data_IF_790863059416
#
_entry.id   IF_790863059416
#
_cell.length_a   1.000
_cell.length_b   1.000
_cell.length_c   1.000
_cell.angle_alpha   90.00
_cell.angle_beta   90.00
_cell.angle_gamma   90.00
#
_symmetry.space_group_name_H-M   'P 1'
#
loop_
_entity.id
_entity.type
_entity.pdbx_description
1 polymer ?
#
# COMPACT_ATOMS: atom_id res chain seq x y z
N UNK A 1 -18.53 10.17 -4.73
CA UNK A 1 -17.48 9.95 -4.45
C UNK A 1 -16.98 9.48 -5.05
N UNK A 2 -15.87 9.66 -5.90
CA UNK A 2 -15.28 8.58 -6.85
C UNK A 2 -14.26 7.32 -5.90
N UNK A 3 -13.53 6.46 -6.22
CA UNK A 3 -13.34 5.69 -5.51
C UNK A 3 -13.74 4.06 -4.98
N UNK A 4 -12.95 3.54 -4.15
CA UNK A 4 -13.94 2.86 -2.81
C UNK A 4 -12.79 2.60 -1.91
N UNK A 5 -13.52 1.93 -0.52
CA UNK A 5 -12.63 1.44 0.92
C UNK A 5 -12.41 -0.01 0.51
N UNK A 6 -11.47 -0.44 0.77
CA UNK A 6 -11.63 -1.91 1.09
C UNK A 6 -11.48 -2.24 2.32
N UNK A 7 -11.29 -1.43 3.51
CA UNK A 7 -11.33 -1.31 4.80
C UNK A 7 -11.51 -0.06 5.75
N UNK A 8 -12.46 -0.18 6.65
CA UNK A 8 -13.59 1.13 7.08
C UNK A 8 -12.87 0.66 8.77
N UNK A 9 -12.42 2.04 9.32
CA UNK A 9 -11.99 2.38 10.37
C UNK A 9 -12.45 2.99 11.38
N UNK A 10 -12.99 2.88 12.45
CA UNK A 10 -14.14 3.77 13.37
C UNK A 10 -13.30 4.81 13.85
N UNK A 11 -13.30 6.48 13.48
CA UNK A 11 -12.66 7.69 14.00
C UNK A 11 -13.73 8.10 15.33
N UNK A 12 -15.12 7.92 15.33
CA UNK A 12 -15.40 7.99 16.61
C UNK A 12 -16.71 7.62 16.07
N UNK A 13 -18.37 7.98 17.26
CA UNK A 13 -19.94 7.70 16.63
C UNK A 13 -20.20 7.94 15.79
N UNK A 14 -19.41 8.97 14.79
CA UNK A 14 -20.33 9.78 13.75
C UNK A 14 -19.12 10.20 12.72
N UNK A 15 -17.97 9.09 12.97
CA UNK A 15 -16.77 9.33 11.71
C UNK A 15 -16.25 8.25 11.29
N UNK A 16 -15.72 7.67 10.34
CA UNK A 16 -15.37 6.29 9.48
C UNK A 16 -14.05 6.77 8.96
N UNK A 17 -12.88 6.64 9.19
CA UNK A 17 -11.91 6.44 8.47
C UNK A 17 -12.06 5.11 7.11
N UNK A 18 -12.06 5.57 5.79
CA UNK A 18 -11.93 4.65 4.39
C UNK A 18 -10.64 4.28 4.17
N UNK A 19 -10.00 3.23 4.14
CA UNK A 19 -8.72 2.88 3.09
C UNK A 19 -9.29 1.91 2.07
N UNK A 20 -8.70 2.29 0.69
CA UNK A 20 -9.29 2.09 -0.84
C UNK A 20 -7.92 2.62 -1.12
N UNK A 21 -8.43 2.60 -2.84
CA UNK A 21 -8.39 3.24 -3.67
C UNK A 21 -9.05 4.45 -4.81
N UNK A 22 -8.00 5.24 -5.50
CA UNK A 22 -8.73 6.36 -5.72
C UNK A 22 -9.11 6.20 -6.89
N UNK A 23 -10.80 6.04 -7.83
CA UNK A 23 -10.20 5.98 -9.07
C UNK A 23 -11.04 7.79 -9.97
N UNK A 24 -10.49 7.93 -11.15
CA UNK A 24 -10.38 8.40 -12.15
C UNK A 24 -11.64 8.04 -12.98
N UNK A 25 -13.08 8.61 -12.60
CA UNK A 25 -14.14 8.69 -13.81
C UNK A 25 -14.12 8.68 -15.29
N UNK A 26 -12.88 9.92 -15.38
CA UNK A 26 -12.96 10.21 -16.81
C UNK A 26 -12.12 9.06 -17.52
N UNK A 27 -10.96 8.17 -16.81
CA UNK A 27 -10.27 7.31 -17.56
C UNK A 27 -12.00 6.34 -18.24
N UNK A 28 -11.32 5.26 -19.19
CA UNK A 28 -12.62 4.82 -19.86
C UNK A 28 -13.52 4.62 -19.96
N UNK A 29 -14.21 6.27 -19.87
CA UNK A 29 -15.63 6.50 -19.25
C UNK A 29 -16.30 6.08 -20.91
N UNK A 30 -15.64 6.28 -21.50
CA UNK A 30 -16.29 5.86 -23.24
C UNK A 30 -16.18 4.18 -23.76
N UNK A 31 -15.31 4.05 -22.65
CA UNK A 31 -15.06 2.32 -23.02
C UNK A 31 -16.22 1.39 -21.97
N UNK A 32 -16.90 1.91 -21.09
CA UNK A 32 -17.99 0.87 -20.26
C UNK A 32 -18.67 0.14 -20.61
N UNK A 33 -19.10 0.39 -22.06
CA UNK A 33 -19.75 -0.94 -23.08
C UNK A 33 -19.28 -1.66 -23.57
N UNK A 34 -17.55 -1.70 -23.73
CA UNK A 34 -16.74 -2.31 -24.45
C UNK A 34 -16.62 -3.40 -24.04
N UNK A 35 -16.89 -5.01 -24.53
CA UNK A 35 -16.51 -6.04 -23.70
C UNK A 35 -14.86 -6.13 -23.89
N UNK A 36 -14.22 -5.59 -25.06
CA UNK A 36 -12.67 -5.45 -24.50
C UNK A 36 -11.91 -4.62 -23.94
N UNK A 37 -13.22 -3.70 -23.23
CA UNK A 37 -12.42 -2.79 -22.41
C UNK A 37 -11.31 -3.53 -21.00
N UNK A 38 -10.48 -2.44 -20.82
CA UNK A 38 -9.74 -3.02 -19.52
C UNK A 38 -10.01 -2.63 -18.30
N UNK A 39 -10.64 -2.87 -17.88
CA UNK A 39 -11.65 -2.14 -16.83
C UNK A 39 -11.19 -1.75 -15.58
N UNK A 40 -10.11 -1.35 -15.70
CA UNK A 40 -8.54 -1.62 -14.45
C UNK A 40 -7.63 -0.08 -14.19
N UNK A 41 -8.00 0.67 -15.83
CA UNK A 41 -6.84 1.62 -15.81
C UNK A 41 -7.10 3.00 -15.02
N UNK A 42 -8.96 3.22 -14.47
CA UNK A 42 -9.23 4.38 -13.68
C UNK A 42 -8.61 4.07 -12.19
N UNK A 43 -8.23 2.88 -11.57
CA UNK A 43 -8.02 2.60 -10.59
C UNK A 43 -6.49 3.10 -10.28
N UNK A 44 -6.27 4.18 -9.54
CA UNK A 44 -4.96 5.26 -9.19
C UNK A 44 -4.26 4.87 -8.11
N UNK A 45 -4.35 5.86 -7.56
CA UNK A 45 -2.88 5.66 -5.82
C UNK A 45 -4.18 5.42 -4.53
N UNK A 46 -3.74 4.83 -3.67
CA UNK A 46 -4.53 4.64 -2.17
C UNK A 46 -4.79 5.58 -2.16
N UNK A 47 -6.22 5.47 -1.54
CA UNK A 47 -6.87 6.69 -1.19
C UNK A 47 -7.33 6.50 0.96
N UNK A 48 -6.68 7.58 1.37
CA UNK A 48 -7.32 7.49 2.48
C UNK A 48 -8.92 8.74 2.28
N UNK A 49 -9.73 8.94 3.13
CA UNK A 49 -10.66 9.28 3.18
C UNK A 49 -11.80 8.80 4.61
N UNK A 50 -11.93 10.68 5.22
CA UNK A 50 -12.68 10.56 6.33
C UNK A 50 -14.14 11.24 6.10
N UNK A 51 -14.89 10.15 6.58
CA UNK A 51 -16.67 10.49 6.52
C UNK A 51 -17.15 10.41 7.64
N UNK A 52 -18.11 12.03 7.29
CA UNK A 52 -18.94 11.99 8.66
C UNK A 52 -20.03 11.13 8.24
N UNK A 53 -20.53 9.89 9.03
CA UNK A 53 -21.83 9.06 9.28
C UNK A 53 -22.81 9.56 10.02
N UNK A 54 -23.01 10.56 10.45
CA UNK A 54 -24.42 10.96 11.53
C UNK A 54 -25.37 10.72 10.84
N UNK A 55 -25.56 10.58 9.34
CA UNK A 55 -26.98 9.86 8.92
C UNK A 55 -25.97 8.65 7.63
N UNK A 56 -26.15 7.24 8.20
CA UNK A 56 -25.98 6.56 7.67
C UNK A 56 -26.51 6.09 6.45
N UNK A 57 -27.59 6.95 6.22
CA UNK A 57 -28.09 6.87 4.54
C UNK A 57 -27.26 7.86 4.07
N UNK A 58 -26.87 8.91 3.83
CA UNK A 58 -26.35 9.91 3.17
C UNK A 58 -24.25 10.45 3.96
N UNK A 59 -23.92 9.43 3.71
CA UNK A 59 -22.37 9.82 4.42
C UNK A 59 -21.85 10.72 3.55
N UNK A 60 -20.82 11.70 4.46
CA UNK A 60 -20.36 12.80 3.60
C UNK A 60 -18.82 12.18 3.50
N UNK A 61 -17.82 12.49 2.65
CA UNK A 61 -17.02 13.02 2.47
C UNK A 61 -16.12 13.94 3.36
N UNK A 62 -15.78 14.17 4.42
CA UNK A 62 -15.70 15.40 4.53
C UNK A 62 -14.04 15.84 4.51
N UNK A 63 -12.85 14.52 4.47
CA UNK A 63 -11.49 14.93 3.82
C UNK A 63 -11.14 13.82 2.74
N UNK A 64 -9.84 13.83 2.00
CA UNK A 64 -9.84 12.82 1.22
C UNK A 64 -8.18 13.40 0.92
N UNK A 65 -7.33 12.17 0.73
CA UNK A 65 -5.92 12.31 0.59
C UNK A 65 -5.47 11.07 -0.30
N UNK A 66 -4.80 11.37 -1.31
CA UNK A 66 -4.38 10.23 -1.96
C UNK A 66 -2.77 9.75 -2.33
N UNK A 67 -2.44 8.62 -2.24
CA UNK A 67 -0.90 8.69 -2.24
C UNK A 67 -0.55 8.00 -3.48
N UNK A 68 0.21 8.48 -4.58
CA UNK A 68 0.60 8.37 -5.50
C UNK A 68 -0.08 8.04 -6.63
N UNK A 69 0.44 7.23 -7.67
CA UNK A 69 0.08 7.38 -8.99
C UNK A 69 -1.21 5.36 -8.95
N UNK A 70 -1.46 5.43 -10.05
CA UNK A 70 -1.51 3.62 -10.03
C UNK A 70 -0.86 2.39 -10.43
N UNK A 71 -1.00 1.41 -9.40
CA UNK A 71 0.30 1.04 -8.90
C UNK A 71 0.50 0.80 -7.76
N UNK A 72 0.45 1.91 -6.91
CA UNK A 72 0.63 2.34 -5.62
C UNK A 72 -0.38 1.58 -4.66
N UNK A 73 -0.08 0.47 -3.52
CA UNK A 73 -0.31 -0.48 -2.91
C UNK A 73 -0.46 -0.53 -1.35
N UNK A 74 -1.15 -0.72 -0.61
CA UNK A 74 -0.71 -1.12 0.99
C UNK A 74 -1.27 -2.70 1.13
N UNK A 75 -0.63 -3.04 2.05
CA UNK A 75 -0.71 -4.23 2.83
C UNK A 75 -2.30 -3.95 3.70
N UNK A 76 -2.56 -2.51 3.99
CA UNK A 76 -3.54 -2.58 4.94
C UNK A 76 -4.56 -3.15 4.02
N UNK A 77 -4.81 -2.41 2.75
CA UNK A 77 -6.02 -3.32 1.80
C UNK A 77 -6.42 -4.26 1.74
N UNK A 78 -5.84 -5.19 2.28
CA UNK A 78 -6.41 -6.76 3.10
C UNK A 78 -5.63 -7.35 3.72
N UNK A 79 -5.18 -6.64 5.54
CA UNK A 79 -5.25 -7.21 6.71
C UNK A 79 -5.25 -5.85 7.33
N UNK A 80 -6.12 -5.59 7.89
CA UNK A 80 -6.18 -4.21 9.12
C UNK A 80 -5.46 -4.09 10.00
N UNK A 81 -4.66 -5.27 10.37
CA UNK A 81 -3.53 -5.08 11.29
C UNK A 81 -2.03 -4.65 10.52
N UNK A 82 -2.01 -4.69 9.28
CA UNK A 82 -1.38 -3.31 8.93
C UNK A 82 -1.62 -1.93 8.88
N UNK A 83 -2.89 -1.73 9.72
CA UNK A 83 -3.10 -0.05 9.65
C UNK A 83 -3.15 -0.15 11.32
N UNK A 84 -2.55 1.13 11.62
CA UNK A 84 -1.99 1.45 13.08
C UNK A 84 -3.36 3.00 13.62
N UNK A 85 -3.91 3.16 14.47
CA UNK A 85 -4.63 4.57 14.29
C UNK A 85 -4.79 4.81 16.11
N UNK A 86 -4.44 5.67 16.55
CA UNK A 86 -4.80 6.21 17.66
C UNK A 86 -5.10 7.91 17.72
N UNK A 87 -6.67 7.98 18.33
CA UNK A 87 -7.29 9.04 18.12
C UNK A 87 -6.88 9.90 19.04
N UNK A 88 -6.07 9.95 20.15
CA UNK A 88 -5.81 10.56 21.03
C UNK A 88 -4.52 11.34 20.95
N UNK A 89 -3.60 10.45 20.20
CA UNK A 89 -2.14 11.22 19.68
C UNK A 89 -2.82 11.34 18.07
N UNK A 90 -3.86 11.98 17.70
CA UNK A 90 -3.98 12.10 16.18
C UNK A 90 -3.30 11.41 15.33
N UNK A 91 -2.81 9.92 15.50
CA UNK A 91 -1.89 8.87 14.72
C UNK A 91 -2.57 7.71 13.92
N UNK A 92 -2.07 8.10 12.59
CA UNK A 92 -2.51 7.19 11.68
C UNK A 92 -1.03 6.75 11.06
N UNK A 93 -0.89 5.15 10.79
CA UNK A 93 0.22 5.10 10.06
C UNK A 93 -0.41 3.52 8.89
N UNK A 94 0.05 4.01 7.98
CA UNK A 94 0.00 2.87 7.52
C UNK A 94 1.29 2.04 6.39
N UNK A 95 1.73 1.00 6.07
CA UNK A 95 2.89 0.41 5.07
C UNK A 95 2.23 0.86 3.55
N UNK A 96 3.21 1.29 2.77
CA UNK A 96 2.77 2.12 1.10
C UNK A 96 4.19 0.88 0.46
N UNK A 97 3.85 0.75 -1.07
CA UNK A 97 4.34 0.85 -1.57
C UNK A 97 4.25 1.76 -2.95
N UNK A 98 4.70 2.83 -2.78
CA UNK A 98 4.15 3.61 -3.58
C UNK A 98 4.98 3.94 -5.21
N UNK A 99 3.83 3.70 -5.98
CA UNK A 99 4.27 4.36 -7.20
C UNK A 99 3.78 5.07 -7.78
N UNK A 100 5.01 5.66 -8.91
CA UNK A 100 4.75 7.17 -9.47
C UNK A 100 4.54 6.85 -11.15
N UNK A 101 3.83 7.71 -11.78
CA UNK A 101 3.68 7.84 -13.22
C UNK A 101 4.65 9.38 -13.67
N UNK A 102 5.91 9.34 -14.19
CA UNK A 102 6.12 10.29 -14.74
C UNK A 102 5.37 11.34 -15.99
N UNK A 103 4.57 10.22 -16.84
CA UNK A 103 3.54 10.87 -18.05
C UNK A 103 1.84 10.33 -17.21
N UNK A 104 1.30 10.98 -16.45
CA UNK A 104 0.02 10.73 -16.44
C UNK A 104 -1.30 10.69 -17.15
N UNK A 105 -0.26 10.90 -18.75
CA UNK A 105 -1.48 10.26 -20.13
C UNK A 105 -1.31 9.04 -20.49
N UNK A 106 -0.91 8.12 -19.72
CA UNK A 106 -0.64 6.68 -19.98
C UNK A 106 -1.42 5.53 -18.94
N UNK A 107 -1.83 4.31 -19.58
CA UNK A 107 -2.78 3.59 -18.83
C UNK A 107 -1.67 2.69 -18.14
N UNK A 108 -0.71 2.73 -18.46
CA UNK A 108 0.41 2.09 -17.62
C UNK A 108 0.39 2.01 -15.98
N UNK A 109 0.95 1.01 -15.41
CA UNK A 109 1.39 1.25 -13.98
C UNK A 109 2.17 2.04 -13.81
N UNK A 110 2.67 3.21 -12.73
CA UNK A 110 3.87 3.94 -12.20
C UNK A 110 5.18 2.77 -11.57
N UNK A 111 6.49 3.65 -11.70
CA UNK A 111 7.29 3.04 -11.29
C UNK A 111 7.42 3.18 -10.13
N UNK A 112 8.08 1.83 -9.29
CA UNK A 112 7.88 1.96 -7.95
C UNK A 112 9.02 2.94 -7.52
N UNK A 113 8.59 3.80 -6.56
CA UNK A 113 9.84 4.70 -5.98
C UNK A 113 9.93 5.06 -4.90
N UNK A 114 9.28 4.53 -3.65
CA UNK A 114 9.13 4.60 -2.49
C UNK A 114 8.20 3.04 -2.08
N UNK A 115 9.01 2.52 -1.17
CA UNK A 115 8.98 1.08 0.18
C UNK A 115 8.77 1.82 1.90
N UNK A 116 7.85 1.97 2.47
CA UNK A 116 7.55 2.18 3.78
C UNK A 116 6.48 2.52 4.46
N UNK A 117 6.61 2.83 5.79
CA UNK A 117 5.30 3.36 6.40
C UNK A 117 5.28 4.99 6.51
N UNK A 118 3.95 5.31 5.72
CA UNK A 118 2.92 6.74 5.99
C UNK A 118 2.94 6.75 7.23
N UNK A 119 3.01 8.08 7.74
CA UNK A 119 2.77 8.56 9.10
C UNK A 119 2.06 9.99 8.66
N UNK A 120 0.87 10.16 9.63
CA UNK A 120 0.02 11.20 9.77
C UNK A 120 -0.58 11.03 10.97
N UNK A 121 -1.11 12.81 10.53
CA UNK A 121 -1.47 13.23 12.00
C UNK A 121 -3.05 13.69 11.24
N UNK A 122 -3.99 12.59 11.90
CA UNK A 122 -5.48 13.06 10.87
C UNK A 122 -6.03 13.53 12.48
N UNK A 123 -7.07 14.64 11.99
CA UNK A 123 -8.15 15.06 13.19
C UNK A 123 -9.04 15.62 12.00
N UNK A 124 -10.57 16.01 12.60
CA UNK A 124 -11.90 16.24 11.65
C UNK A 124 -11.37 17.55 11.00
N UNK A 125 -10.61 18.39 11.65
CA UNK A 125 -10.89 19.95 11.16
C UNK A 125 -9.40 19.98 10.52
N UNK A 126 -8.17 19.44 10.41
CA UNK A 126 -7.39 19.43 9.30
C UNK A 126 -7.22 17.95 8.01
N UNK A 127 -8.29 17.09 8.55
CA UNK A 127 -8.16 15.69 7.80
C UNK A 127 -6.78 15.17 8.07
N UNK A 128 -6.10 14.78 6.67
CA UNK A 128 -4.89 13.74 6.80
C UNK A 128 -3.99 14.65 6.88
N UNK A 129 -3.04 15.23 7.43
CA UNK A 129 -1.91 15.66 7.26
C UNK A 129 -0.45 14.70 7.13
N UNK A 130 0.30 14.60 6.33
CA UNK A 130 1.28 13.84 6.39
C UNK A 130 2.64 14.67 7.42
N UNK A 131 2.55 13.57 8.30
CA UNK A 131 4.27 13.84 8.99
C UNK A 131 5.16 13.81 8.41
N UNK A 132 5.15 12.35 7.60
CA UNK A 132 6.50 12.06 7.18
C UNK A 132 6.81 10.35 7.01
N UNK A 133 7.43 9.85 6.48
CA UNK A 133 7.67 8.68 6.40
C UNK A 133 9.18 8.19 6.42
N UNK A 134 8.47 6.50 6.39
CA UNK A 134 9.84 5.89 7.11
C UNK A 134 10.02 4.66 6.26
N UNK A 135 11.25 5.00 5.91
CA UNK A 135 11.55 3.18 5.01
C UNK A 135 13.08 2.34 5.36
N UNK A 136 12.55 1.41 5.25
CA UNK A 136 13.88 0.13 6.06
C UNK A 136 14.78 -0.36 4.53
N UNK A 137 14.44 0.23 3.30
CA UNK A 137 14.77 -0.15 2.20
C UNK A 137 16.43 0.38 2.68
N UNK A 138 17.01 -0.29 2.05
CA UNK A 138 18.93 0.53 2.25
C UNK A 138 19.39 1.67 1.16
N UNK A 139 18.51 1.07 0.28
CA UNK A 139 18.55 1.94 -1.56
C UNK A 139 17.51 1.74 -2.20
N UNK A 140 17.51 2.92 -2.92
CA UNK A 140 16.25 2.99 -3.83
C UNK A 140 16.61 2.58 -5.33
N UNK A 141 17.60 1.74 -5.52
CA UNK A 141 18.14 0.92 -6.88
C UNK A 141 17.54 -0.26 -6.92
N UNK A 142 16.97 -0.88 -5.92
CA UNK A 142 16.58 -2.20 -6.10
C UNK A 142 14.62 -1.82 -6.77
N UNK A 143 14.13 -0.63 -5.66
CA UNK A 143 12.74 -0.21 -6.52
C UNK A 143 12.55 0.14 -7.67
N UNK A 144 13.83 0.70 -7.87
CA UNK A 144 13.90 0.85 -9.76
C UNK A 144 14.30 -0.17 -10.85
N UNK A 145 14.39 -1.14 -10.32
CA UNK A 145 14.75 -2.82 -11.45
C UNK A 145 13.62 -3.68 -10.31
N UNK A 146 13.24 -3.26 -10.08
CA UNK A 146 12.16 -4.37 -9.88
C UNK A 146 10.54 -4.68 -10.87
N UNK A 147 10.69 -3.85 -11.68
CA UNK A 147 9.56 -3.45 -13.02
C UNK A 147 8.24 -3.72 -12.35
N UNK A 148 7.24 -4.69 -12.92
CA UNK A 148 6.21 -4.80 -12.92
C UNK A 148 5.72 -5.53 -11.58
N UNK A 149 7.02 -6.24 -10.29
CA UNK A 149 7.13 -7.23 -9.36
C UNK A 149 7.72 -6.42 -8.56
N UNK A 150 7.65 -6.22 -7.34
CA UNK A 150 8.35 -5.13 -6.42
C UNK A 150 8.03 -7.04 -5.06
N UNK A 151 9.47 -7.25 -4.35
CA UNK A 151 9.66 -7.90 -3.34
C UNK A 151 10.86 -7.83 -2.49
N UNK A 152 10.47 -7.48 -1.52
CA UNK A 152 11.74 -7.13 -0.19
C UNK A 152 11.06 -7.60 0.94
N UNK A 153 12.44 -8.53 1.45
CA UNK A 153 12.18 -8.76 2.85
C UNK A 153 12.42 -6.95 4.39
N UNK A 154 12.84 -6.19 3.21
CA UNK A 154 12.63 -5.16 3.58
C UNK A 154 11.52 -3.83 3.58
N UNK A 155 10.49 -5.08 2.96
CA UNK A 155 9.14 -4.20 3.45
C UNK A 155 8.48 -3.94 4.09
N UNK A 156 7.85 -2.37 4.55
CA UNK A 156 7.58 -2.81 6.13
C UNK A 156 6.11 -3.12 6.16
N UNK A 157 5.80 -3.86 6.77
CA UNK A 157 4.87 -4.64 7.15
C UNK A 157 3.65 -4.29 8.34
N UNK A 158 4.35 -3.85 9.06
CA UNK A 158 3.61 -3.50 10.35
C UNK A 158 4.23 -2.42 11.59
N UNK A 159 3.47 -1.77 12.08
CA UNK A 159 3.70 -0.57 12.69
C UNK A 159 2.95 -0.68 14.32
N UNK A 160 4.05 -0.31 14.90
CA UNK A 160 3.54 -0.08 16.65
C UNK A 160 3.87 0.83 17.57
N UNK A 161 3.88 1.55 17.83
CA UNK A 161 3.76 2.60 19.60
C UNK A 161 4.26 1.60 20.40
N UNK A 162 5.56 2.79 21.46
CA UNK A 162 5.12 2.16 23.00
C UNK A 162 5.57 3.52 23.58
N UNK A 163 5.15 4.10 24.77
CA UNK A 163 5.32 5.63 25.16
C UNK A 163 5.12 6.34 23.53
N UNK A 164 6.47 6.80 23.64
CA UNK A 164 6.94 8.60 22.66
C UNK A 164 8.01 7.36 21.05
N UNK A 165 7.91 6.01 21.11
CA UNK A 165 8.62 5.34 20.33
C UNK A 165 7.76 5.03 19.52
N UNK A 166 7.68 5.46 17.89
CA UNK A 166 7.11 4.40 16.73
C UNK A 166 8.16 3.37 15.90
N UNK A 167 7.74 1.98 16.18
CA UNK A 167 8.51 1.07 16.03
C UNK A 167 8.09 0.55 14.41
N UNK A 168 8.26 0.35 13.30
CA UNK A 168 8.16 0.04 12.06
C UNK A 168 8.64 -1.32 11.72
N UNK A 169 7.88 -2.58 10.92
CA UNK A 169 8.92 -3.84 11.24
C UNK A 169 8.33 -3.95 9.66
N UNK A 170 9.65 -4.81 9.14
CA UNK A 170 9.61 -5.50 7.64
C UNK A 170 9.78 -7.37 8.68
N UNK A 171 10.65 -8.28 7.66
CA UNK A 171 10.79 -9.09 7.76
C UNK A 171 12.60 -9.22 8.51
N UNK A 172 13.33 -8.02 7.47
CA UNK A 172 14.64 -8.23 7.94
C UNK A 172 15.11 -7.26 8.66
N UNK A 173 14.07 -6.03 9.61
CA UNK A 173 14.50 -5.07 9.92
C UNK A 173 13.31 -4.68 11.04
N UNK A 174 13.41 -4.02 12.30
CA UNK A 174 12.55 -3.73 13.06
C UNK A 174 13.65 -2.63 13.51
N UNK A 175 12.59 -0.75 12.99
CA UNK A 175 13.38 0.35 12.92
C UNK A 175 12.64 1.12 14.33
N UNK A 176 13.02 1.76 15.04
CA UNK A 176 12.72 2.49 15.27
C UNK A 176 13.27 4.31 15.84
N UNK A 177 11.78 4.72 15.68
CA UNK A 177 12.09 6.58 15.49
C UNK A 177 11.00 7.19 16.61
N UNK A 178 11.50 7.98 17.02
CA UNK A 178 11.03 9.21 17.84
C UNK A 178 9.83 9.33 17.39
N UNK A 179 8.38 9.51 17.94
CA UNK A 179 7.17 9.25 17.59
C UNK A 179 6.64 10.57 16.85
N UNK A 180 6.78 11.79 17.60
CA UNK A 180 6.75 13.35 17.29
C UNK A 180 7.72 13.43 15.82
N UNK A 181 8.94 13.07 16.31
CA UNK A 181 9.28 14.06 14.88
C UNK A 181 10.29 13.06 14.24
N UNK A 182 9.55 11.89 14.13
CA UNK A 182 9.89 10.25 13.08
C UNK A 182 11.30 10.72 12.65
N UNK A 183 12.39 11.20 13.80
CA UNK A 183 13.92 11.00 14.00
C UNK A 183 14.23 9.47 14.22
N UNK A 184 15.86 8.81 13.71
CA UNK A 184 15.70 7.76 13.91
C UNK A 184 16.51 8.05 15.14
N UNK A 185 15.92 6.69 16.05
CA UNK A 185 16.75 6.25 18.08
C UNK A 185 17.73 5.04 17.10
N UNK A 186 16.65 4.16 16.96
CA UNK A 186 17.64 2.94 16.48
C UNK A 186 17.02 1.93 15.52
N UNK A 187 18.48 1.01 15.21
CA UNK A 187 17.45 0.03 14.63
C UNK A 187 18.08 -1.51 15.08
N UNK A 188 17.19 -2.61 14.53
CA UNK A 188 17.40 -4.14 14.95
C UNK A 188 17.66 -4.97 14.04
N UNK A 189 18.10 -5.44 13.34
CA UNK A 189 18.35 -6.74 12.24
C UNK A 189 17.72 -8.21 12.39
N UNK A 190 16.87 -8.50 11.82
CA UNK A 190 16.16 -9.86 11.71
C UNK A 190 16.92 -11.18 11.41
N UNK A 191 17.26 -12.00 12.02
CA UNK A 191 17.70 -13.14 11.15
C UNK A 191 16.54 -13.69 10.08
N UNK A 192 16.87 -13.69 8.79
CA UNK A 192 16.19 -13.84 7.92
C UNK A 192 16.35 -15.46 7.41
N UNK A 193 16.05 -16.76 7.64
CA UNK A 193 15.73 -17.78 6.93
C UNK A 193 15.94 -17.53 5.42
N UNK A 194 17.11 -18.44 5.05
CA UNK A 194 17.23 -18.23 3.34
C UNK A 194 16.72 -19.35 3.33
N UNK A 195 15.52 -19.71 3.28
CA UNK A 195 14.79 -20.38 2.52
C UNK A 195 15.98 -21.08 1.04
N UNK A 196 15.94 -22.01 0.96
CA UNK A 196 16.78 -22.73 -0.25
C UNK A 196 15.84 -22.64 -1.47
N UNK A 197 15.98 -21.26 -2.06
CA UNK A 197 14.65 -21.27 -3.44
C UNK A 197 15.02 -22.64 -4.20
N UNK A 198 14.02 -23.26 -4.12
CA UNK A 198 13.84 -24.88 -4.93
C UNK A 198 13.10 -24.16 -6.34
N UNK A 199 14.28 -24.02 -7.17
CA UNK A 199 13.59 -23.74 -8.99
C UNK A 199 13.21 -25.78 -9.21
N UNK A 200 12.14 -25.71 -9.57
CA UNK A 200 11.82 -27.32 -10.36
C UNK A 200 12.97 -27.21 -11.51
N UNK A 201 13.18 -28.06 -11.25
CA UNK A 201 14.25 -28.34 -12.66
C UNK A 201 13.33 -29.15 -13.89
N UNK A 202 13.31 -29.14 -15.38
CA UNK A 202 12.49 -29.04 -16.25
C UNK A 202 12.12 -30.53 -16.18
N UNK A 203 11.10 -30.70 -15.86
CA UNK A 203 9.95 -32.25 -15.84
C UNK A 203 10.62 -32.72 -17.04
N UNK A 204 11.30 -33.76 -17.04
CA UNK A 204 11.46 -34.77 -18.56
C UNK A 204 10.52 -35.08 -18.92
N UNK A 205 10.41 -34.92 -20.25
CA UNK A 205 9.35 -35.33 -21.35
C UNK A 205 9.28 -36.82 -21.42
N UNK A 206 8.27 -37.52 -20.82
CA UNK A 206 8.30 -39.06 -21.68
C UNK A 206 8.62 -38.83 -22.87
N UNK A 207 9.94 -39.36 -23.22
CA UNK A 207 10.32 -39.96 -25.08
C UNK A 207 9.16 -41.17 -25.06
N UNK A 208 8.34 -40.38 -25.84
CA UNK A 208 7.43 -41.76 -26.70
C UNK A 208 7.94 -42.60 -27.75
N UNK A 209 8.68 -43.59 -27.45
CA UNK A 209 9.05 -44.80 -28.22
C UNK A 209 8.30 -44.93 -29.19
N UNK A 210 8.49 -44.83 -30.73
CA UNK A 210 7.51 -45.01 -31.28
C UNK A 210 7.89 -46.50 -31.69
N UNK A 211 6.92 -47.50 -31.56
CA UNK A 211 6.77 -49.17 -31.99
C UNK A 211 6.63 -48.40 -33.67
N UNK A 212 7.47 -48.91 -34.50
CA UNK A 212 8.05 -49.70 -35.60
C UNK A 212 6.92 -50.69 -35.73
N UNK A 213 5.84 -50.65 -36.94
CA UNK A 213 5.15 -51.78 -36.94
C UNK A 213 5.32 -51.90 -38.50
N UNK A 214 6.27 -53.45 -38.38
CA UNK A 214 6.58 -53.72 -40.16
C UNK A 214 5.17 -53.80 -40.90
#
# INVERSE_FOLDING_TARGET
IPGYSDYLHPYDENHIIGIGKDVDESIDADKIHDPNAVYYTAIQGVKLALFDVSDVANPIEVSKYVIGDRGTDSIALQDHKAFLFDKNKNLLVLPILLAEQKNKTSDYYGDYTFQGAYVFDVTLDNGFVLRGRITHQPDNDTLLKSGYYFDSEFSVKRSLYIGDVLYTISDALIKMNDLATLAPINAVTLPIAKEPVYYPGPVPLPMTVGIAVK
#
